data_IF_436138265025
#
_entry.id   IF_436138265025
#
_cell.length_a   1.000
_cell.length_b   1.000
_cell.length_c   1.000
_cell.angle_alpha   90.00
_cell.angle_beta   90.00
_cell.angle_gamma   90.00
#
_symmetry.space_group_name_H-M   'P 1'
#
loop_
_entity.id
_entity.type
_entity.pdbx_description
1 polymer ?
#
# COMPACT_ATOMS: atom_id res chain seq x y z
N UNK A 1 0.95 -5.69 -14.55
CA UNK A 1 1.58 -5.96 -13.13
C UNK A 1 2.20 -4.30 -13.30
N UNK A 2 2.29 -3.80 -12.20
CA UNK A 2 2.62 -2.14 -12.30
C UNK A 2 4.01 -2.27 -11.17
N UNK A 3 4.65 -1.79 -11.79
CA UNK A 3 5.80 -1.43 -10.64
C UNK A 3 6.40 -0.33 -10.78
N UNK A 4 7.21 0.42 -10.05
CA UNK A 4 8.04 1.78 -10.07
C UNK A 4 9.49 1.77 -9.75
N UNK A 5 10.08 2.41 -10.06
CA UNK A 5 11.48 2.08 -10.05
C UNK A 5 11.83 2.54 -8.53
N UNK A 6 11.65 3.92 -7.89
CA UNK A 6 12.11 3.14 -6.88
C UNK A 6 11.04 2.83 -5.62
N UNK A 7 10.82 2.06 -6.03
CA UNK A 7 9.86 0.70 -5.30
C UNK A 7 10.87 -0.45 -5.58
N UNK A 8 11.17 -0.88 -6.81
CA UNK A 8 12.43 -1.53 -7.07
C UNK A 8 13.40 -1.30 -6.58
N UNK A 9 13.76 -0.16 -6.29
CA UNK A 9 15.54 0.36 -6.02
C UNK A 9 15.30 0.20 -4.02
N UNK A 10 14.83 -0.47 -3.43
CA UNK A 10 13.67 -0.81 -2.00
C UNK A 10 14.65 -2.45 -1.84
N UNK A 11 14.99 -2.82 -3.44
CA UNK A 11 15.32 -4.23 -3.39
C UNK A 11 16.27 -4.43 -3.80
N UNK A 12 17.01 -3.48 -5.07
CA UNK A 12 17.98 -3.67 -5.92
C UNK A 12 18.75 -2.38 -6.18
N UNK A 13 19.77 -2.04 -6.08
CA UNK A 13 20.21 -0.80 -6.78
C UNK A 13 19.95 -0.66 -8.08
N UNK A 14 19.65 0.38 -8.39
CA UNK A 14 19.39 0.77 -9.90
C UNK A 14 19.81 2.05 -10.11
N UNK A 15 20.36 2.95 -9.41
CA UNK A 15 21.12 4.14 -9.33
C UNK A 15 22.09 4.72 -10.74
N UNK A 16 22.62 3.44 -11.24
CA UNK A 16 23.07 3.93 -12.68
C UNK A 16 22.50 2.81 -13.67
N UNK A 17 21.62 2.55 -13.84
CA UNK A 17 20.67 1.80 -14.63
C UNK A 17 19.65 2.62 -15.78
N UNK A 18 19.62 3.10 -16.66
CA UNK A 18 19.17 3.81 -17.09
C UNK A 18 17.74 3.47 -17.29
N UNK A 19 16.83 4.15 -18.00
CA UNK A 19 15.22 3.58 -18.30
C UNK A 19 15.18 2.30 -19.47
N UNK A 20 16.33 2.65 -20.58
CA UNK A 20 15.88 2.05 -22.03
C UNK A 20 17.24 0.52 -21.46
N UNK A 21 17.84 0.69 -19.78
CA UNK A 21 18.78 -0.36 -19.54
C UNK A 21 17.45 -1.40 -19.34
N UNK A 22 16.76 -0.72 -18.50
CA UNK A 22 15.64 -1.33 -17.81
C UNK A 22 15.01 -1.85 -18.80
N UNK A 23 14.04 -1.43 -19.77
CA UNK A 23 13.66 -1.62 -20.77
C UNK A 23 13.88 -2.90 -21.36
N UNK A 24 15.08 -2.86 -22.18
CA UNK A 24 15.40 -4.04 -22.60
C UNK A 24 15.70 -5.06 -22.22
N UNK A 25 16.14 -5.01 -20.33
CA UNK A 25 16.27 -5.94 -19.73
C UNK A 25 15.37 -6.51 -19.46
N UNK A 26 14.17 -6.45 -19.05
CA UNK A 26 12.59 -7.09 -18.80
C UNK A 26 12.05 -7.67 -19.71
N UNK A 27 12.11 -6.58 -21.37
CA UNK A 27 11.86 -7.84 -22.39
C UNK A 27 13.10 -9.19 -22.26
N UNK A 28 13.85 -8.56 -22.31
CA UNK A 28 15.21 -10.11 -22.47
C UNK A 28 14.88 -10.91 -21.71
N UNK A 29 14.52 -11.01 -20.45
CA UNK A 29 14.07 -11.88 -19.47
C UNK A 29 12.60 -12.31 -19.48
N UNK A 30 12.03 -11.99 -20.55
CA UNK A 30 10.65 -12.66 -20.53
C UNK A 30 9.78 -11.67 -20.08
N UNK A 31 9.79 -10.70 -19.09
CA UNK A 31 9.02 -9.78 -17.85
C UNK A 31 8.51 -8.26 -19.38
N UNK A 32 7.79 -8.76 -20.09
CA UNK A 32 7.52 -8.03 -20.98
C UNK A 32 6.41 -6.71 -20.98
N UNK A 33 7.59 -5.29 -21.49
CA UNK A 33 7.38 -4.02 -20.79
C UNK A 33 5.87 -3.36 -21.57
N UNK A 34 4.78 -3.50 -21.27
CA UNK A 34 4.10 -2.44 -22.09
C UNK A 34 4.03 -1.15 -22.09
N UNK A 35 4.46 -0.49 -21.10
CA UNK A 35 4.63 1.00 -21.15
C UNK A 35 5.50 1.40 -19.94
N UNK A 36 6.57 2.24 -20.19
CA UNK A 36 7.56 2.88 -19.11
C UNK A 36 7.10 4.48 -19.34
N UNK A 37 6.67 5.14 -17.99
CA UNK A 37 6.01 6.53 -18.10
C UNK A 37 6.67 7.22 -16.55
N UNK A 38 7.34 8.51 -17.24
CA UNK A 38 7.82 9.29 -16.05
C UNK A 38 7.49 10.21 -15.71
N UNK A 39 6.42 10.00 -14.36
CA UNK A 39 6.00 11.11 -13.79
C UNK A 39 7.06 12.49 -13.44
N UNK A 40 6.49 13.48 -13.69
CA UNK A 40 7.52 14.83 -13.91
C UNK A 40 6.36 15.76 -13.00
N UNK A 41 6.57 16.17 -11.68
CA UNK A 41 5.97 17.45 -11.01
C UNK A 41 6.57 18.78 -11.66
N UNK A 42 5.63 19.33 -11.61
CA UNK A 42 6.13 20.81 -12.44
C UNK A 42 7.24 21.82 -11.63
N UNK A 43 7.79 22.14 -12.13
CA UNK A 43 8.71 23.62 -11.39
C UNK A 43 7.71 24.59 -10.69
N UNK A 44 8.44 24.64 -9.16
CA UNK A 44 8.29 25.54 -8.35
C UNK A 44 6.73 25.31 -7.51
N UNK A 45 6.40 23.86 -7.48
CA UNK A 45 5.77 23.44 -6.76
C UNK A 45 6.65 22.42 -5.55
N UNK A 46 6.60 22.97 -4.78
CA UNK A 46 7.51 22.99 -3.43
C UNK A 46 6.44 22.20 -2.12
N UNK A 47 7.52 22.07 -1.06
CA UNK A 47 7.22 21.16 0.22
C UNK A 47 6.31 22.39 0.67
N UNK A 48 5.48 23.09 1.62
CA UNK A 48 4.69 24.02 1.94
C UNK A 48 4.87 23.11 3.52
N UNK A 49 4.86 24.28 4.99
CA UNK A 49 4.65 23.43 6.00
C UNK A 49 3.30 25.04 6.48
N UNK A 50 2.39 23.72 6.76
CA UNK A 50 1.26 25.12 7.43
C UNK A 50 1.29 25.46 8.58
N UNK A 51 1.77 26.97 9.04
CA UNK A 51 1.48 27.62 10.23
C UNK A 51 0.53 27.84 10.79
N UNK A 52 -0.49 28.22 10.29
CA UNK A 52 -2.22 28.33 10.75
C UNK A 52 -2.94 27.80 9.20
N UNK A 53 -4.21 27.58 9.81
CA UNK A 53 -5.50 27.26 9.00
C UNK A 53 -6.60 27.81 9.84
N UNK A 54 -7.01 29.08 9.14
CA UNK A 54 -8.30 29.52 9.68
C UNK A 54 -9.06 29.61 8.85
N UNK A 55 -10.50 29.52 9.28
CA UNK A 55 -11.67 29.48 8.14
C UNK A 55 -11.85 30.72 7.53
N UNK A 56 -12.21 31.15 6.46
CA UNK A 56 -12.66 31.73 5.45
C UNK A 56 -13.79 33.48 6.10
N UNK A 57 -13.45 34.38 6.46
CA UNK A 57 -14.45 35.27 7.03
C UNK A 57 -15.75 35.34 6.05
N UNK A 58 -15.94 35.33 4.72
CA UNK A 58 -16.75 35.45 3.83
C UNK A 58 -16.89 34.62 3.02
N UNK A 59 -16.67 33.48 3.41
CA UNK A 59 -17.04 32.15 3.05
C UNK A 59 -16.63 30.42 3.99
N UNK A 60 -17.97 29.97 3.68
CA UNK A 60 -18.12 28.97 4.95
C UNK A 60 -17.70 27.27 4.54
N UNK A 61 -16.94 27.33 3.25
CA UNK A 61 -15.73 26.00 2.40
C UNK A 61 -14.41 26.49 2.26
N UNK A 62 -14.65 28.12 2.41
CA UNK A 62 -12.77 28.27 2.24
C UNK A 62 -11.93 27.99 3.35
N UNK A 63 -10.54 28.35 3.15
CA UNK A 63 -9.32 28.02 4.90
C UNK A 63 -8.97 28.66 4.05
N UNK A 64 -8.47 29.95 4.90
CA UNK A 64 -7.33 31.21 4.79
C UNK A 64 -5.91 30.15 5.70
N UNK A 65 -5.04 29.25 4.95
CA UNK A 65 -3.49 29.04 5.16
C UNK A 65 -2.75 29.65 5.73
N UNK A 66 -1.67 30.21 6.52
CA UNK A 66 -0.25 30.95 6.57
C UNK A 66 0.53 29.60 6.43
N UNK A 67 1.19 29.37 5.20
CA UNK A 67 2.18 28.30 4.70
C UNK A 67 3.78 29.00 4.46
N UNK A 68 4.26 28.43 5.18
CA UNK A 68 5.77 28.54 4.99
C UNK A 68 6.27 27.14 3.62
N UNK A 69 6.52 28.48 2.65
CA UNK A 69 7.25 27.78 1.38
C UNK A 69 9.19 27.91 1.27
N UNK A 70 9.67 27.86 2.69
CA UNK A 70 11.15 28.05 2.46
C UNK A 70 11.91 29.57 1.96
N UNK A 71 11.12 30.12 1.01
CA UNK A 71 11.14 31.56 0.84
C UNK A 71 10.22 32.41 1.82
N UNK A 72 9.98 31.99 2.83
CA UNK A 72 8.96 32.84 3.50
C UNK A 72 7.51 32.32 3.47
N UNK A 73 6.91 32.83 4.05
CA UNK A 73 5.17 32.86 4.55
C UNK A 73 4.54 33.21 3.82
N UNK A 74 3.34 32.65 2.95
CA UNK A 74 2.47 32.81 2.18
C UNK A 74 1.34 32.76 2.70
N UNK A 75 0.35 33.74 1.77
CA UNK A 75 -1.03 33.81 2.52
C UNK A 75 -1.84 32.74 1.03
N UNK A 76 -2.53 31.38 1.45
CA UNK A 76 -3.18 31.02 0.62
C UNK A 76 -4.73 30.69 0.90
N UNK A 77 -5.35 30.59 -0.37
CA UNK A 77 -6.83 30.17 0.00
C UNK A 77 -6.96 28.71 -0.35
N UNK A 78 -7.16 27.85 0.37
CA UNK A 78 -7.65 26.93 0.19
C UNK A 78 -8.95 25.61 0.25
N UNK A 79 -9.88 25.45 -0.71
CA UNK A 79 -11.30 24.86 -0.76
C UNK A 79 -11.07 23.48 -0.33
N UNK A 80 -10.18 22.56 -0.07
CA UNK A 80 -10.69 21.55 0.51
C UNK A 80 -10.71 21.10 1.82
N UNK A 81 -11.18 20.36 2.20
CA UNK A 81 -12.00 20.24 3.91
C UNK A 81 -10.47 19.56 4.58
N UNK A 82 -9.78 18.81 4.06
CA UNK A 82 -8.83 18.17 4.69
C UNK A 82 -7.57 19.17 4.95
N UNK A 83 -7.48 20.29 4.47
CA UNK A 83 -6.19 21.17 4.62
C UNK A 83 -6.16 21.36 6.36
N UNK A 84 -7.34 21.44 6.88
CA UNK A 84 -7.21 21.22 8.20
C UNK A 84 -6.50 20.44 9.31
N UNK A 85 -6.18 19.21 8.73
CA UNK A 85 -5.41 17.94 9.51
C UNK A 85 -3.73 18.23 9.24
N UNK A 86 -3.63 18.72 8.15
CA UNK A 86 -2.56 18.84 7.36
C UNK A 86 -1.28 19.63 7.65
N UNK A 87 -0.08 18.92 8.31
CA UNK A 87 0.80 19.44 8.41
C UNK A 87 1.80 20.04 7.33
N UNK A 88 2.02 19.02 6.35
CA UNK A 88 2.79 19.33 5.18
C UNK A 88 2.01 19.26 3.77
N UNK A 89 2.67 19.99 3.11
CA UNK A 89 1.33 19.63 1.59
C UNK A 89 2.27 20.25 0.57
N UNK A 90 1.72 19.88 -0.86
CA UNK A 90 2.50 20.63 -1.85
C UNK A 90 1.65 21.89 -2.01
N UNK A 91 2.55 22.79 -2.34
CA UNK A 91 2.41 24.13 -2.69
C UNK A 91 2.41 24.72 -4.05
N UNK A 92 1.98 25.00 -5.09
CA UNK A 92 2.43 25.43 -6.10
C UNK A 92 2.39 26.92 -6.20
N UNK A 93 3.69 27.46 -6.35
CA UNK A 93 3.46 29.54 -5.64
C UNK A 93 3.16 30.47 -7.19
N UNK A 94 3.80 31.47 -7.01
CA UNK A 94 3.19 31.96 -8.45
C UNK A 94 4.00 31.84 -9.45
N UNK A 95 3.24 31.47 -10.87
CA UNK A 95 4.55 31.23 -11.92
C UNK A 95 4.77 30.00 -11.94
N UNK A 96 4.25 29.09 -11.09
CA UNK A 96 4.37 27.33 -11.39
C UNK A 96 3.40 27.54 -12.74
N UNK A 97 3.40 26.30 -13.61
CA UNK A 97 2.90 25.60 -14.99
C UNK A 97 2.17 24.47 -14.48
N UNK A 98 0.95 24.09 -13.88
CA UNK A 98 0.54 23.55 -13.66
C UNK A 98 -0.36 22.25 -15.03
N UNK A 99 0.25 20.89 -15.28
CA UNK A 99 -0.93 20.09 -16.08
C UNK A 99 -2.11 21.29 -16.54
N UNK A 100 -2.30 20.96 -18.25
CA UNK A 100 -3.15 21.88 -19.28
C UNK A 100 -2.75 23.45 -19.26
N UNK A 101 -1.18 24.14 -18.83
CA UNK A 101 -0.98 25.12 -19.24
C UNK A 101 -1.84 26.19 -18.05
N UNK A 102 -1.92 25.60 -16.68
CA UNK A 102 -2.58 26.19 -16.07
C UNK A 102 -1.58 26.94 -14.95
N UNK A 103 -1.01 28.39 -15.04
CA UNK A 103 0.03 28.99 -14.73
C UNK A 103 -1.08 29.97 -13.34
N UNK A 104 0.04 29.36 -12.20
CA UNK A 104 -0.17 30.04 -10.74
C UNK A 104 -0.52 31.69 -10.61
N UNK A 105 -1.23 32.36 -10.66
CA UNK A 105 -1.10 33.61 -10.35
C UNK A 105 -1.63 34.33 -9.08
N UNK A 106 -1.42 35.31 -8.60
CA UNK A 106 -1.99 36.02 -7.65
C UNK A 106 -3.36 35.90 -7.78
N UNK A 107 -4.39 36.00 -6.85
CA UNK A 107 -5.61 36.08 -6.71
C UNK A 107 -5.84 36.26 -5.82
N UNK A 108 -7.44 36.85 -5.86
CA UNK A 108 -8.05 37.59 -4.46
C UNK A 108 -9.48 36.82 -4.80
N UNK A 109 -9.44 35.94 -3.80
CA UNK A 109 -11.10 34.85 -3.47
C UNK A 109 -11.74 35.96 -2.42
N UNK A 110 -12.83 36.16 -2.70
CA UNK A 110 -14.07 37.07 -1.62
C UNK A 110 -13.30 38.16 -0.88
N UNK A 111 -12.22 38.68 -1.56
CA UNK A 111 -11.66 40.01 -0.64
C UNK A 111 -10.42 39.78 -0.19
N UNK A 112 -10.09 38.01 0.09
CA UNK A 112 -8.91 37.20 0.53
C UNK A 112 -7.58 37.51 -0.55
N UNK A 113 -6.30 37.61 -0.21
CA UNK A 113 -5.95 37.88 -1.08
C UNK A 113 -5.32 35.57 -0.55
N UNK A 114 -4.89 35.41 -2.41
CA UNK A 114 -3.95 34.11 -2.29
C UNK A 114 -2.81 33.91 -3.01
N UNK A 115 -1.67 33.71 -2.46
CA UNK A 115 -0.45 33.90 -3.03
C UNK A 115 -0.17 32.24 -3.37
N UNK A 116 -0.72 31.46 -3.99
CA UNK A 116 -0.25 30.11 -4.51
C UNK A 116 -1.56 29.26 -4.26
N UNK A 117 -1.20 28.16 -4.32
CA UNK A 117 -2.35 27.10 -4.40
C UNK A 117 -1.47 25.73 -3.97
N UNK A 118 -2.80 25.37 -2.76
CA UNK A 118 -2.39 23.65 -2.18
C UNK A 118 -2.86 22.80 -3.15
N UNK A 119 -2.10 21.78 -4.03
CA UNK A 119 -2.56 20.83 -4.64
C UNK A 119 -3.19 19.54 -4.35
N UNK A 120 -3.93 19.34 -5.12
CA UNK A 120 -4.29 17.26 -4.93
C UNK A 120 -3.31 17.12 -5.75
N UNK A 121 -3.30 15.50 -5.97
CA UNK A 121 -2.57 14.60 -6.61
C UNK A 121 -3.01 15.03 -8.51
N UNK A 122 -4.52 14.90 -9.00
CA UNK A 122 -4.94 15.24 -10.26
C UNK A 122 -4.36 16.54 -10.24
N UNK A 123 -4.54 17.70 -9.93
CA UNK A 123 -3.63 18.94 -10.39
C UNK A 123 -2.47 18.50 -10.52
N UNK A 124 -1.52 18.09 -10.30
CA UNK A 124 -0.45 17.75 -10.25
C UNK A 124 0.17 16.72 -11.33
N UNK A 125 -1.06 15.71 -11.97
CA UNK A 125 -0.72 15.24 -13.15
C UNK A 125 -0.03 13.75 -12.13
N UNK A 126 -0.85 13.41 -10.74
CA UNK A 126 -0.36 12.46 -10.42
C UNK A 126 -1.85 11.58 -10.43
N UNK A 127 -2.03 10.04 -10.36
CA UNK A 127 -3.27 9.32 -9.69
C UNK A 127 -4.18 10.06 -8.44
N UNK A 128 -5.30 9.59 -8.37
CA UNK A 128 -6.36 10.05 -7.61
C UNK A 128 -5.96 9.31 -6.06
N UNK A 129 -5.80 10.00 -5.16
CA UNK A 129 -5.62 9.18 -4.09
C UNK A 129 -6.82 10.07 -3.08
N UNK A 130 -8.00 9.84 -2.98
CA UNK A 130 -9.36 10.54 -2.77
C UNK A 130 -9.52 12.08 -2.89
N UNK A 131 -10.55 12.60 -2.28
CA UNK A 131 -10.50 14.06 -2.29
C UNK A 131 -9.99 14.90 -1.74
N UNK A 132 -9.64 15.85 -2.02
CA UNK A 132 -8.86 16.98 -1.28
C UNK A 132 -7.30 16.87 -2.01
N UNK A 133 -6.41 17.65 -1.00
CA UNK A 133 -5.40 17.81 -1.16
C UNK A 133 -4.67 17.42 -0.91
N UNK A 134 -3.22 16.90 -1.35
CA UNK A 134 -1.81 16.01 -0.78
C UNK A 134 -1.93 16.46 0.61
N UNK A 135 -1.80 15.58 1.39
CA UNK A 135 -1.02 15.48 2.99
C UNK A 135 0.22 15.07 2.59
N UNK A 136 1.31 15.77 2.85
CA UNK A 136 2.68 14.82 2.78
C UNK A 136 3.14 14.65 4.20
N UNK A 137 3.38 13.14 4.10
CA UNK A 137 4.14 12.69 5.67
C UNK A 137 5.83 12.24 4.97
N UNK A 138 6.51 12.17 6.36
CA UNK A 138 7.62 11.64 5.99
C UNK A 138 8.15 10.16 5.20
N UNK A 139 7.02 9.64 4.99
CA UNK A 139 7.06 8.09 3.90
C UNK A 139 7.86 8.41 2.91
N UNK A 140 8.00 9.68 2.41
CA UNK A 140 8.39 9.86 1.41
C UNK A 140 10.27 10.32 1.16
N UNK A 141 10.51 10.59 2.79
CA UNK A 141 12.10 11.10 3.03
C UNK A 141 11.66 12.14 3.85
N UNK A 142 12.77 12.83 4.20
CA UNK A 142 12.45 14.25 5.00
C UNK A 142 11.86 15.00 4.37
N UNK A 143 10.98 15.92 5.30
CA UNK A 143 9.99 16.71 4.41
C UNK A 143 10.89 17.93 4.85
N UNK A 144 11.74 18.88 3.38
CA UNK A 144 13.03 19.84 3.73
C UNK A 144 11.28 20.80 2.83
N UNK A 145 10.88 22.11 3.87
CA UNK A 145 10.04 23.09 3.59
C UNK A 145 10.97 23.78 2.48
N UNK A 146 10.64 23.99 1.23
CA UNK A 146 10.46 24.70 0.12
C UNK A 146 11.43 24.21 -0.82
N UNK A 147 11.82 23.13 -0.82
CA UNK A 147 12.43 21.82 -1.68
C UNK A 147 11.61 21.47 -2.59
N UNK A 148 11.91 21.10 -3.75
CA UNK A 148 11.00 21.35 -5.02
C UNK A 148 10.47 19.69 -4.86
N UNK A 149 8.98 19.09 -4.89
CA UNK A 149 8.37 17.97 -4.40
C UNK A 149 8.88 17.43 -5.74
N UNK A 150 9.00 17.72 -6.92
CA UNK A 150 9.39 17.13 -8.08
C UNK A 150 10.96 15.89 -7.71
N UNK A 151 11.66 16.86 -6.73
CA UNK A 151 13.14 16.17 -6.59
C UNK A 151 12.94 14.65 -5.44
N UNK A 152 11.72 14.75 -5.06
CA UNK A 152 11.06 13.31 -4.52
C UNK A 152 10.92 12.33 -5.25
N UNK A 153 11.71 11.43 -5.27
CA UNK A 153 12.03 10.36 -6.45
C UNK A 153 11.51 9.43 -6.26
N UNK A 154 10.48 9.17 -4.69
CA UNK A 154 9.03 8.33 -5.21
C UNK A 154 7.84 8.98 -5.13
N UNK A 155 8.13 9.95 -5.55
CA UNK A 155 6.92 11.04 -6.21
C UNK A 155 6.69 11.29 -7.86
N UNK A 156 7.88 11.98 -8.10
CA UNK A 156 8.41 12.00 -9.70
C UNK A 156 9.57 10.55 -9.79
N UNK A 157 8.51 10.01 -9.98
CA UNK A 157 8.49 8.68 -10.15
C UNK A 157 9.00 7.81 -12.08
N UNK A 158 9.36 6.75 -11.80
CA UNK A 158 9.03 6.03 -13.45
C UNK A 158 8.06 4.69 -13.27
N UNK A 159 7.12 4.76 -13.44
CA UNK A 159 6.24 3.68 -13.59
C UNK A 159 6.50 3.04 -14.52
N UNK A 160 6.29 1.89 -14.50
CA UNK A 160 6.55 0.15 -15.57
C UNK A 160 5.41 -0.61 -15.67
N UNK A 161 4.81 -1.23 -16.52
CA UNK A 161 3.98 -1.94 -16.80
C UNK A 161 4.09 -2.97 -17.55
N UNK A 162 4.37 -4.47 -16.99
CA UNK A 162 4.71 -5.37 -17.51
C UNK A 162 3.41 -6.41 -17.62
N UNK A 163 3.45 -7.35 -18.43
CA UNK A 163 2.79 -8.02 -18.93
C UNK A 163 3.03 -9.61 -18.90
N UNK A 164 2.36 -9.86 -18.13
CA UNK A 164 2.97 -11.37 -17.09
C UNK A 164 2.10 -12.70 -17.41
N UNK A 165 2.89 -13.46 -18.40
CA UNK A 165 2.42 -14.68 -18.74
C UNK A 165 2.32 -15.56 -17.50
N UNK A 166 0.93 -16.14 -17.62
CA UNK A 166 0.24 -17.48 -16.32
C UNK A 166 1.86 -17.86 -15.66
N UNK A 167 2.48 -18.40 -16.07
CA UNK A 167 3.49 -19.13 -15.40
C UNK A 167 3.97 -18.44 -14.28
N UNK A 168 3.98 -16.90 -14.56
CA UNK A 168 5.26 -15.81 -13.48
C UNK A 168 4.35 -15.19 -12.48
N UNK A 169 3.63 -16.57 -11.58
CA UNK A 169 2.62 -15.47 -10.74
C UNK A 169 4.09 -15.13 -9.47
N UNK A 170 5.30 -15.69 -9.73
CA UNK A 170 6.13 -15.13 -8.77
C UNK A 170 6.27 -13.20 -8.94
N UNK A 171 6.19 -12.79 -10.17
CA UNK A 171 6.74 -11.83 -10.41
C UNK A 171 4.88 -10.63 -10.25
N UNK A 172 4.34 -11.38 -9.85
CA UNK A 172 2.85 -10.51 -9.10
C UNK A 172 3.20 -9.77 -7.83
N UNK A 173 4.58 -9.44 -7.75
CA UNK A 173 5.12 -8.82 -6.88
C UNK A 173 6.43 -7.92 -7.43
N UNK A 174 6.54 -6.55 -6.24
CA UNK A 174 7.70 -5.61 -6.53
C UNK A 174 8.94 -6.99 -6.38
N UNK A 175 9.32 -7.59 -5.07
CA UNK A 175 10.24 -8.74 -4.69
C UNK A 175 10.36 -9.62 -5.48
N UNK A 176 9.67 -10.01 -6.22
CA UNK A 176 9.73 -10.89 -7.60
C UNK A 176 10.03 -10.22 -8.82
N UNK A 177 9.82 -9.29 -8.87
CA UNK A 177 10.62 -8.09 -10.11
C UNK A 177 11.72 -8.21 -9.98
N UNK A 178 11.70 -7.36 -8.73
CA UNK A 178 13.21 -7.32 -8.34
C UNK A 178 14.15 -8.45 -8.61
N UNK A 179 13.82 -9.75 -8.04
CA UNK A 179 14.31 -10.71 -7.55
C UNK A 179 15.08 -11.18 -9.30
N UNK A 180 14.10 -11.08 -10.42
CA UNK A 180 14.49 -11.44 -11.57
C UNK A 180 15.35 -10.00 -12.28
N UNK A 181 15.24 -9.03 -11.89
CA UNK A 181 16.22 -7.89 -12.18
C UNK A 181 17.14 -8.30 -11.50
N UNK A 182 17.62 -8.30 -10.65
CA UNK A 182 18.85 -8.76 -9.92
C UNK A 182 19.77 -9.73 -10.33
N UNK A 183 19.56 -10.47 -10.96
CA UNK A 183 20.01 -11.85 -11.67
C UNK A 183 20.01 -11.21 -12.97
N UNK A 184 19.48 -10.43 -13.41
CA UNK A 184 19.85 -10.31 -15.08
C UNK A 184 20.93 -9.16 -15.13
N UNK A 185 20.66 -8.30 -14.15
CA UNK A 185 21.80 -6.93 -14.02
C UNK A 185 23.11 -7.39 -12.79
N UNK A 186 23.37 -8.59 -12.69
CA UNK A 186 24.39 -8.63 -11.93
C UNK A 186 24.40 -8.37 -10.63
N UNK A 187 23.39 -7.78 -9.70
CA UNK A 187 23.28 -7.29 -8.93
C UNK A 187 22.88 -7.79 -7.53
N UNK A 188 23.43 -7.45 -6.24
CA UNK A 188 22.55 -8.50 -5.06
C UNK A 188 21.62 -7.69 -4.99
N UNK A 189 20.18 -8.27 -3.69
CA UNK A 189 19.60 -8.29 -3.47
C UNK A 189 19.92 -7.73 -1.80
N UNK A 190 18.94 -6.09 -1.87
CA UNK A 190 19.12 -5.78 -0.44
C UNK A 190 18.34 -6.25 0.39
N UNK A 191 18.57 -7.51 1.47
CA UNK A 191 17.86 -7.93 2.51
C UNK A 191 17.21 -7.34 3.09
N UNK A 192 15.87 -7.31 3.34
CA UNK A 192 15.12 -6.76 4.22
C UNK A 192 15.35 -7.07 5.40
N UNK A 193 15.64 -6.46 6.36
CA UNK A 193 15.31 -6.99 8.21
C UNK A 193 14.83 -5.68 8.89
N UNK A 194 13.63 -7.05 9.60
CA UNK A 194 12.70 -5.86 10.59
C UNK A 194 12.71 -6.66 11.82
N UNK A 195 13.36 -6.07 12.83
CA UNK A 195 13.30 -6.44 14.31
C UNK A 195 12.46 -6.00 15.14
N UNK A 196 10.90 -6.60 15.36
CA UNK A 196 9.87 -5.79 16.46
C UNK A 196 10.75 -6.15 17.73
N UNK A 197 10.41 -5.12 18.13
CA UNK A 197 10.54 -4.78 19.69
C UNK A 197 9.73 -6.13 20.28
N UNK A 198 10.69 -6.78 20.96
CA UNK A 198 10.22 -7.60 21.81
C UNK A 198 9.04 -6.74 23.30
N UNK A 199 7.76 -6.35 22.96
CA UNK A 199 6.89 -6.42 24.26
C UNK A 199 6.64 -7.64 24.90
N UNK A 200 6.39 -7.12 26.31
CA UNK A 200 6.29 -8.34 27.70
C UNK A 200 5.73 -9.41 26.92
N UNK A 201 5.80 -11.02 26.33
CA UNK A 201 5.46 -11.97 25.81
C UNK A 201 4.36 -12.83 27.25
N UNK A 202 3.19 -12.22 27.23
CA UNK A 202 2.04 -13.08 27.52
C UNK A 202 1.94 -13.64 26.89
N UNK A 203 2.11 -15.47 27.68
CA UNK A 203 2.38 -16.45 26.50
C UNK A 203 1.11 -16.73 25.98
N UNK A 204 1.69 -17.27 24.55
CA UNK A 204 0.66 -16.94 23.42
C UNK A 204 -0.21 -17.89 23.68
N UNK A 205 -0.38 -19.45 24.08
CA UNK A 205 -1.42 -20.15 24.81
C UNK A 205 -2.18 -19.68 25.27
N UNK A 206 -2.28 -18.61 26.17
CA UNK A 206 -3.21 -17.97 27.04
C UNK A 206 -4.18 -17.03 26.32
N UNK A 207 -3.92 -16.32 25.42
CA UNK A 207 -4.29 -15.53 24.43
C UNK A 207 -4.88 -16.05 22.95
N UNK A 208 -4.28 -16.92 22.81
CA UNK A 208 -4.54 -17.77 21.20
C UNK A 208 -4.66 -19.26 21.29
N UNK A 209 -5.44 -20.12 20.44
CA UNK A 209 -5.27 -21.36 20.21
C UNK A 209 -5.16 -22.17 18.73
N UNK A 210 -4.59 -23.03 17.99
CA UNK A 210 -4.79 -22.98 16.73
C UNK A 210 -5.38 -24.89 16.87
N UNK A 211 -6.09 -24.83 16.09
CA UNK A 211 -6.69 -26.53 15.79
C UNK A 211 -6.23 -26.97 14.94
N UNK A 212 -6.02 -28.30 14.31
CA UNK A 212 -5.69 -28.67 13.27
C UNK A 212 -6.92 -29.84 13.15
N UNK A 213 -7.93 -30.00 11.94
CA UNK A 213 -8.90 -30.26 11.50
C UNK A 213 -8.21 -31.57 10.41
N UNK A 214 -7.85 -32.60 9.76
CA UNK A 214 -7.34 -33.36 8.85
C UNK A 214 -6.06 -32.98 8.72
N UNK A 215 -5.91 -33.39 6.95
CA UNK A 215 -4.61 -33.17 6.54
C UNK A 215 -4.34 -32.35 6.13
N UNK A 216 -3.66 -30.80 6.65
CA UNK A 216 -3.46 -29.62 5.28
C UNK A 216 -2.66 -29.75 4.79
N UNK A 217 -2.95 -29.53 3.76
CA UNK A 217 -2.12 -29.25 2.19
C UNK A 217 -1.48 -27.41 1.92
N UNK A 218 -1.70 -26.68 3.35
CA UNK A 218 -1.05 -25.27 3.22
C UNK A 218 -0.19 -25.00 4.24
N UNK A 219 0.42 -24.35 4.18
CA UNK A 219 1.34 -23.43 5.27
C UNK A 219 0.21 -22.22 5.62
N UNK A 220 0.12 -22.20 6.44
CA UNK A 220 -0.63 -21.43 7.45
C UNK A 220 0.22 -20.21 8.68
N UNK A 221 0.77 -19.18 8.66
CA UNK A 221 1.57 -18.58 9.86
C UNK A 221 0.11 -16.98 10.42
N UNK A 222 -0.33 -17.47 11.79
CA UNK A 222 -1.16 -16.57 12.09
C UNK A 222 -0.30 -15.31 13.22
N UNK A 223 -0.59 -14.01 12.89
CA UNK A 223 -0.31 -13.04 14.10
C UNK A 223 -1.31 -12.22 14.74
N UNK A 224 -1.37 -11.96 16.00
CA UNK A 224 -2.36 -11.12 16.50
C UNK A 224 -2.05 -9.72 16.72
N UNK A 225 -2.91 -9.01 16.68
CA UNK A 225 -2.47 -7.79 16.44
C UNK A 225 -3.19 -6.67 17.29
N UNK A 226 -2.93 -5.68 18.07
CA UNK A 226 -4.20 -5.09 18.52
C UNK A 226 -4.00 -3.18 17.68
N UNK A 227 -5.20 -2.56 17.39
CA UNK A 227 -4.89 -1.56 16.72
C UNK A 227 -5.50 -0.17 17.25
N UNK A 228 -4.88 0.51 17.85
CA UNK A 228 -5.13 1.90 18.84
C UNK A 228 -5.89 3.06 17.60
N UNK A 229 -4.53 3.73 17.05
CA UNK A 229 -4.31 4.40 16.27
C UNK A 229 -3.96 4.34 14.98
N UNK A 230 -4.64 4.67 14.16
CA UNK A 230 -4.32 4.10 12.22
C UNK A 230 -4.11 5.64 11.56
N UNK A 231 -2.73 5.62 11.31
CA UNK A 231 -2.18 6.72 10.52
C UNK A 231 -2.33 6.74 9.09
N UNK A 232 -2.56 7.58 8.37
CA UNK A 232 -1.87 7.37 6.64
C UNK A 232 -0.94 7.76 6.23
N UNK A 233 -0.29 6.85 4.89
CA UNK A 233 1.00 6.65 4.43
C UNK A 233 0.60 7.10 3.48
N UNK A 234 1.23 8.76 2.71
CA UNK A 234 0.52 9.02 1.81
C UNK A 234 1.62 8.59 0.66
N UNK A 235 2.76 7.67 1.11
CA UNK A 235 3.52 6.94 -0.08
C UNK A 235 3.03 5.54 0.07
N UNK A 236 2.38 4.84 0.87
CA UNK A 236 1.27 3.80 0.90
C UNK A 236 0.01 4.28 -0.48
N UNK A 237 -0.60 5.13 -0.15
CA UNK A 237 -1.86 6.19 -1.04
C UNK A 237 -1.57 5.97 -2.34
N UNK A 238 -0.48 7.05 -2.29
CA UNK A 238 0.39 7.09 -3.87
C UNK A 238 0.77 5.81 -4.51
N UNK A 239 1.59 4.62 -4.07
CA UNK A 239 1.64 3.61 -4.91
C UNK A 239 0.54 2.74 -4.78
N UNK A 240 -0.33 2.94 -4.52
CA UNK A 240 -1.66 1.55 -4.16
C UNK A 240 -1.95 2.27 -5.71
N UNK A 241 -1.93 3.96 -5.74
CA UNK A 241 -2.76 4.78 -6.34
C UNK A 241 -2.30 4.23 -8.27
N UNK A 242 -0.99 4.36 -8.15
CA UNK A 242 0.00 4.56 -9.36
C UNK A 242 -0.27 2.71 -10.11
N UNK A 243 -0.45 1.65 -8.88
CA UNK A 243 -1.16 0.33 -9.77
C UNK A 243 -2.51 0.10 -9.93
N UNK A 244 -3.42 1.78 -9.99
CA UNK A 244 -4.85 1.16 -10.07
C UNK A 244 -5.62 0.49 -8.63
N UNK A 245 -4.87 0.31 -7.74
CA UNK A 245 -5.54 0.24 -6.07
C UNK A 245 -6.02 1.48 -5.26
N UNK A 246 -7.20 1.40 -4.88
CA UNK A 246 -8.09 2.38 -3.77
C UNK A 246 -9.00 1.48 -2.72
N UNK A 247 -8.37 2.45 -1.96
CA UNK A 247 -9.59 2.05 -0.59
C UNK A 247 -9.72 2.88 0.17
N UNK A 248 -10.31 3.27 1.12
CA UNK A 248 -10.63 4.08 2.45
C UNK A 248 -10.26 3.10 3.45
N UNK A 249 -10.51 2.13 3.69
CA UNK A 249 -9.54 1.19 4.63
C UNK A 249 -8.39 1.20 5.03
N UNK A 250 -7.55 1.40 5.94
CA UNK A 250 -6.30 1.86 6.38
C UNK A 250 -5.94 0.41 6.37
N UNK A 251 -6.34 -0.87 6.76
CA UNK A 251 -6.03 -1.85 7.28
C UNK A 251 -5.64 -2.70 5.65
N UNK A 252 -6.59 -2.82 4.76
CA UNK A 252 -6.84 -3.08 3.40
C UNK A 252 -5.53 -2.23 2.49
N UNK A 253 -5.26 -1.20 2.81
CA UNK A 253 -4.35 -0.36 1.94
C UNK A 253 -3.00 -1.21 2.62
N UNK A 254 -2.36 -1.20 3.69
CA UNK A 254 -1.60 -1.83 4.05
C UNK A 254 -1.52 -3.45 3.45
N UNK A 255 -2.20 -4.06 3.70
CA UNK A 255 -2.95 -6.03 2.77
C UNK A 255 -2.37 -5.22 1.89
N UNK A 256 -2.88 -4.53 0.79
CA UNK A 256 -2.70 -4.58 -0.84
C UNK A 256 -1.56 -4.42 -1.01
N UNK A 257 -1.04 -3.28 -0.12
CA UNK A 257 0.44 -3.09 -0.11
C UNK A 257 1.49 -3.64 0.19
N UNK A 258 1.92 -4.12 1.07
CA UNK A 258 2.50 -5.88 1.54
C UNK A 258 2.31 -6.68 0.49
N UNK A 259 1.08 -7.52 0.38
CA UNK A 259 0.67 -8.16 -1.06
C UNK A 259 1.42 -8.14 -2.34
N UNK A 260 1.51 -6.46 -2.72
CA UNK A 260 2.10 -6.03 -3.95
C UNK A 260 3.61 -5.92 -3.63
N UNK A 261 4.01 -5.70 -2.50
CA UNK A 261 5.22 -5.38 -2.55
C UNK A 261 6.06 -6.92 -2.33
N UNK A 262 5.57 -8.03 -1.35
CA UNK A 262 6.14 -9.33 -1.09
C UNK A 262 5.80 -10.58 -2.06
N UNK A 263 4.03 -10.50 -2.82
CA UNK A 263 3.98 -11.59 -3.41
C UNK A 263 3.37 -12.38 -2.49
N UNK A 264 3.57 -12.62 -1.03
CA UNK A 264 3.00 -13.40 0.28
C UNK A 264 1.33 -12.99 0.34
N UNK A 265 0.47 -14.03 0.77
CA UNK A 265 -0.60 -13.72 0.45
C UNK A 265 -0.83 -13.47 1.94
N UNK A 266 -2.36 -12.44 2.32
CA UNK A 266 -2.12 -11.99 3.88
C UNK A 266 -3.86 -11.64 3.78
N UNK A 267 -4.04 -12.00 4.62
CA UNK A 267 -5.59 -11.86 5.28
C UNK A 267 -5.69 -10.60 6.56
N UNK A 268 -6.55 -10.36 6.70
CA UNK A 268 -6.51 -9.65 8.22
C UNK A 268 -8.36 -9.97 8.49
N UNK A 269 -8.31 -10.65 9.93
CA UNK A 269 -9.78 -10.58 10.25
C UNK A 269 -9.95 -10.22 11.45
N UNK A 270 -11.27 -9.59 12.01
CA UNK A 270 -11.83 -9.50 13.24
C UNK A 270 -11.15 -10.18 14.23
N UNK A 271 -10.87 -9.95 14.95
CA UNK A 271 -10.61 -11.21 16.02
C UNK A 271 -11.38 -11.94 16.61
N UNK A 272 -12.95 -10.56 17.02
CA UNK A 272 -13.99 -10.82 17.52
C UNK A 272 -14.55 -12.54 16.86
N UNK A 273 -14.29 -12.61 15.35
CA UNK A 273 -14.95 -13.82 15.36
C UNK A 273 -13.82 -15.00 15.72
N UNK A 274 -13.01 -14.88 15.99
CA UNK A 274 -12.32 -16.02 16.81
C UNK A 274 -12.65 -16.21 18.11
N UNK A 275 -13.15 -14.97 18.96
CA UNK A 275 -12.78 -15.19 20.28
C UNK A 275 -13.92 -15.79 20.29
N UNK A 276 -13.54 -17.32 21.76
CA UNK A 276 -14.61 -18.31 22.52
C UNK A 276 -13.88 -17.84 24.07
N UNK A 277 -15.06 -17.16 24.82
CA UNK A 277 -14.65 -16.81 25.86
C UNK A 277 -13.46 -15.75 26.22
N UNK A 278 -12.18 -16.50 27.28
CA UNK A 278 -11.22 -15.38 26.85
C UNK A 278 -9.77 -15.70 25.95
N UNK A 279 -10.39 -16.20 24.89
CA UNK A 279 -8.92 -17.24 24.22
C UNK A 279 -9.94 -16.75 22.57
N UNK A 280 -8.66 -16.13 21.33
CA UNK A 280 -8.79 -16.66 20.01
C UNK A 280 -8.36 -17.96 19.55
N UNK A 281 -9.82 -18.49 19.00
CA UNK A 281 -9.74 -19.88 18.65
C UNK A 281 -9.54 -20.07 16.99
N UNK A 282 -8.57 -20.26 16.50
CA UNK A 282 -8.37 -20.50 15.23
C UNK A 282 -8.95 -22.17 14.95
N UNK A 283 -9.34 -22.63 14.37
CA UNK A 283 -9.45 -24.06 13.59
C UNK A 283 -9.07 -24.08 11.69
N UNK A 284 -8.17 -24.92 11.61
CA UNK A 284 -7.91 -25.24 10.25
C UNK A 284 -7.97 -26.36 9.76
N UNK A 285 -9.00 -26.39 9.02
CA UNK A 285 -10.12 -27.71 8.44
C UNK A 285 -9.62 -28.14 6.78
N UNK A 286 -9.27 -29.27 6.69
CA UNK A 286 -8.98 -29.50 5.16
C UNK A 286 -10.54 -30.37 4.99
N UNK A 287 -11.32 -29.40 4.17
CA UNK A 287 -12.60 -29.94 3.98
C UNK A 287 -12.48 -31.24 2.71
N UNK A 288 -11.84 -30.85 1.43
CA UNK A 288 -10.80 -32.09 0.99
C UNK A 288 -9.94 -31.50 0.10
N UNK A 289 -9.14 -32.47 0.05
CA UNK A 289 -7.44 -32.18 -0.75
C UNK A 289 -7.49 -30.88 -1.74
N UNK A 290 -7.00 -29.54 -1.15
CA UNK A 290 -6.80 -28.53 -2.09
C UNK A 290 -7.58 -27.65 -1.36
N UNK A 291 -8.71 -27.61 -0.61
CA UNK A 291 -9.50 -26.68 -0.08
C UNK A 291 -9.24 -26.62 1.72
N UNK A 292 -8.69 -25.66 2.00
CA UNK A 292 -8.23 -25.47 3.49
C UNK A 292 -9.25 -24.34 3.80
N UNK A 293 -9.88 -24.64 4.81
CA UNK A 293 -10.76 -23.48 5.56
C UNK A 293 -10.53 -23.29 6.85
N UNK A 294 -10.45 -22.15 6.76
CA UNK A 294 -9.84 -20.86 8.24
C UNK A 294 -11.66 -20.82 9.01
N UNK A 295 -11.89 -21.21 10.40
CA UNK A 295 -13.16 -21.37 10.67
C UNK A 295 -12.68 -21.11 12.31
N UNK A 296 -13.77 -19.91 12.75
CA UNK A 296 -13.91 -18.98 14.07
C UNK A 296 -15.30 -19.47 14.31
N UNK A 297 -15.31 -19.65 15.62
CA UNK A 297 -16.89 -19.50 16.53
C UNK A 297 -17.70 -20.92 15.28
N UNK A 298 -17.38 -21.46 14.92
CA UNK A 298 -17.92 -22.79 14.13
C UNK A 298 -18.39 -22.55 12.65
N UNK A 299 -18.21 -21.02 12.29
CA UNK A 299 -18.33 -20.68 10.93
C UNK A 299 -16.75 -20.60 9.95
N UNK A 300 -17.07 -21.27 8.78
CA UNK A 300 -16.10 -20.71 8.12
C UNK A 300 -15.81 -19.38 7.17
N UNK A 301 -14.97 -18.99 7.65
CA UNK A 301 -14.31 -17.43 7.52
C UNK A 301 -13.54 -16.90 6.39
N UNK A 302 -12.70 -18.60 6.01
CA UNK A 302 -12.44 -18.02 4.51
C UNK A 302 -11.75 -19.82 4.55
N UNK A 303 -11.85 -19.41 2.75
CA UNK A 303 -11.35 -20.78 2.01
C UNK A 303 -9.23 -20.28 1.92
N UNK A 304 -8.44 -20.46 2.30
CA UNK A 304 -7.38 -20.25 2.19
C UNK A 304 -6.83 -20.35 0.64
N UNK A 305 -6.36 -19.31 0.28
CA UNK A 305 -6.21 -18.09 -1.05
C UNK A 305 -7.41 -18.42 -1.89
N UNK A 306 -8.45 -18.44 -1.69
CA UNK A 306 -9.41 -18.27 -2.36
C UNK A 306 -10.74 -17.67 -2.25
N UNK A 307 -11.07 -16.96 -0.76
CA UNK A 307 -12.38 -16.25 -0.75
C UNK A 307 -12.28 -16.60 1.03
N UNK A 308 -13.00 -14.94 1.31
CA UNK A 308 -12.94 -14.73 3.04
C UNK A 308 -14.47 -13.77 2.86
N UNK A 309 -14.76 -14.24 3.99
CA UNK A 309 -16.25 -13.70 4.18
C UNK A 309 -16.22 -11.92 4.66
N UNK A 310 -17.10 -10.97 4.19
CA UNK A 310 -16.55 -10.31 4.29
C UNK A 310 -16.97 -9.47 5.06
N UNK A 311 -17.93 -9.65 6.25
CA UNK A 311 -18.19 -9.64 8.01
C UNK A 311 -17.16 -10.11 8.81
N UNK A 312 -16.23 -10.83 8.42
CA UNK A 312 -15.24 -11.15 9.22
C UNK A 312 -13.85 -10.60 8.64
N UNK A 313 -13.71 -9.80 7.80
CA UNK A 313 -12.40 -8.64 7.34
C UNK A 313 -12.22 -7.69 8.31
N UNK A 314 -10.95 -7.32 8.78
CA UNK A 314 -10.44 -6.58 9.70
C UNK A 314 -10.79 -5.41 8.83
N UNK A 315 -11.58 -4.28 9.51
CA UNK A 315 -11.05 -2.66 9.00
C UNK A 315 -10.14 -1.86 10.14
N UNK A 316 -10.10 -0.83 9.83
CA UNK A 316 -9.46 0.52 10.63
C UNK A 316 -10.35 0.51 11.82
N UNK A 317 -11.38 0.35 11.48
CA UNK A 317 -12.05 0.48 12.99
C UNK A 317 -12.06 -1.07 14.12
N UNK A 318 -11.20 -1.57 13.38
CA UNK A 318 -11.26 -3.17 14.70
C UNK A 318 -10.28 -3.01 15.23
N UNK A 319 -10.44 -2.72 16.96
CA UNK A 319 -9.14 -3.14 17.94
C UNK A 319 -8.29 -4.22 18.07
N UNK A 320 -8.63 -5.10 17.45
CA UNK A 320 -7.69 -6.38 17.22
C UNK A 320 -8.07 -6.98 15.97
N UNK A 321 -6.80 -7.70 15.44
CA UNK A 321 -6.90 -8.28 14.09
C UNK A 321 -6.09 -9.18 14.19
N UNK A 322 -6.77 -10.54 13.32
CA UNK A 322 -5.90 -11.77 13.95
C UNK A 322 -4.86 -11.83 11.71
N UNK A 323 -4.15 -11.71 11.82
CA UNK A 323 -3.60 -12.01 11.01
C UNK A 323 -3.21 -13.04 10.32
N UNK A 324 -3.29 -13.60 9.00
CA UNK A 324 -2.41 -14.64 8.36
C UNK A 324 -1.95 -14.43 7.05
N UNK A 325 -1.10 -15.22 7.08
CA UNK A 325 0.00 -15.10 6.13
C UNK A 325 0.17 -16.72 5.43
N UNK A 326 -0.50 -16.64 4.53
CA UNK A 326 -1.00 -18.52 3.59
C UNK A 326 -0.06 -18.48 2.33
N UNK A 327 0.43 -19.91 2.37
CA UNK A 327 0.26 -20.47 0.77
C UNK A 327 0.13 -22.12 0.77
N UNK A 328 -0.54 -22.02 -0.24
CA UNK A 328 -1.18 -23.31 -0.90
C UNK A 328 -0.76 -23.72 -2.21
N UNK A 329 -0.40 -25.01 -2.85
CA UNK A 329 0.22 -25.51 -3.87
C UNK A 329 -1.04 -25.02 -5.18
N UNK A 330 -0.60 -24.24 -6.20
CA UNK A 330 -1.33 -23.36 -7.02
C UNK A 330 -2.36 -25.03 -7.90
N UNK A 331 -1.40 -25.79 -8.04
CA UNK A 331 -2.11 -26.93 -8.82
C UNK A 331 -3.07 -27.76 -8.18
N UNK A 332 -2.83 -27.92 -6.88
CA UNK A 332 -3.46 -28.37 -5.93
C UNK A 332 -5.35 -27.99 -5.76
N UNK A 333 -4.94 -26.57 -5.68
CA UNK A 333 -6.19 -25.35 -5.33
C UNK A 333 -6.63 -25.50 -6.42
N UNK A 334 -6.74 -25.13 -7.46
CA UNK A 334 -7.21 -24.96 -8.85
C UNK A 334 -7.63 -26.00 -9.69
N UNK A 335 -6.91 -27.27 -9.14
CA UNK A 335 -7.91 -28.73 -9.65
C UNK A 335 -8.74 -28.78 -8.67
N UNK A 336 -9.00 -28.35 -7.54
CA UNK A 336 -9.94 -29.14 -6.34
C UNK A 336 -10.78 -28.15 -6.53
N UNK A 337 -10.61 -26.59 -6.96
CA UNK A 337 -11.97 -25.82 -7.27
C UNK A 337 -12.66 -26.03 -8.50
N UNK A 338 -11.65 -26.27 -9.91
CA UNK A 338 -12.43 -26.62 -10.98
C UNK A 338 -13.26 -28.09 -11.28
N UNK A 339 -12.72 -28.87 -9.77
CA UNK A 339 -13.64 -30.28 -10.10
C UNK A 339 -15.09 -29.94 -9.31
N UNK A 340 -15.04 -29.03 -8.30
CA UNK A 340 -16.42 -28.73 -7.26
C UNK A 340 -17.21 -29.08 -7.95
N UNK A 341 -18.15 -29.52 -7.62
CA UNK A 341 -19.84 -29.72 -8.19
C UNK A 341 -20.76 -28.52 -7.89
N UNK A 342 -20.16 -27.67 -6.80
CA UNK A 342 -20.70 -26.40 -6.99
C UNK A 342 -19.50 -25.59 -6.89
N UNK A 343 -19.98 -24.35 -7.46
CA UNK A 343 -19.01 -23.38 -7.94
C UNK A 343 -18.90 -22.59 -6.24
N UNK A 344 -17.40 -22.34 -6.61
CA UNK A 344 -16.29 -21.33 -5.48
C UNK A 344 -16.46 -20.23 -5.88
N UNK A 345 -16.85 -18.89 -4.71
CA UNK A 345 -16.72 -18.21 -4.95
C UNK A 345 -15.35 -17.46 -4.50
N UNK A 346 -14.72 -16.90 -6.01
CA UNK A 346 -13.23 -16.25 -5.56
C UNK A 346 -13.19 -15.06 -5.30
N UNK A 347 -12.24 -14.63 -4.80
CA UNK A 347 -12.09 -12.78 -4.51
C UNK A 347 -10.58 -12.54 -5.04
N UNK A 348 -10.14 -11.27 -5.02
CA UNK A 348 -9.04 -10.78 -5.74
C UNK A 348 -7.93 -11.32 -5.72
N UNK A 349 -7.87 -12.15 -4.29
CA UNK A 349 -6.55 -12.62 -3.55
C UNK A 349 -6.33 -14.37 -4.89
N UNK A 350 -7.45 -14.58 -5.01
CA UNK A 350 -7.53 -16.12 -5.69
C UNK A 350 -6.62 -15.72 -6.77
N UNK A 351 -6.71 -14.54 -7.96
CA UNK A 351 -5.88 -14.68 -8.86
C UNK A 351 -4.43 -14.67 -8.27
N UNK A 352 -3.16 -14.10 -7.50
CA UNK A 352 -2.49 -14.52 -7.22
C UNK A 352 -1.90 -15.54 -6.31
N UNK A 353 -3.13 -16.08 -5.93
CA UNK A 353 -2.77 -17.51 -5.76
C UNK A 353 -2.90 -19.03 -6.28
N UNK A 354 -4.09 -18.44 -6.86
CA UNK A 354 -3.92 -19.75 -8.54
C UNK A 354 -2.64 -19.82 -9.78
N UNK A 355 -1.85 -18.23 -9.38
CA UNK A 355 -0.62 -18.45 -9.92
C UNK A 355 0.74 -18.79 -9.43
N UNK A 356 0.35 -19.16 -8.06
CA UNK A 356 1.56 -19.22 -7.40
C UNK A 356 1.77 -17.72 -6.20
N UNK A 357 2.04 -18.12 -4.70
CA UNK A 357 2.49 -16.80 -4.18
C UNK A 357 3.39 -17.01 -3.59
N UNK A 358 3.82 -16.11 -3.14
CA UNK A 358 5.37 -16.44 -2.61
C UNK A 358 5.36 -17.20 -0.99
N UNK A 359 6.11 -18.19 -0.90
CA UNK A 359 5.79 -19.03 0.64
C UNK A 359 6.60 -18.55 1.39
N UNK A 360 7.22 -17.53 1.61
CA UNK A 360 8.14 -16.89 2.79
C UNK A 360 7.16 -16.20 3.69
N UNK A 361 6.44 -17.14 4.42
CA UNK A 361 5.60 -16.02 5.38
C UNK A 361 5.25 -15.30 6.07
N UNK A 362 7.14 -15.61 6.62
CA UNK A 362 7.78 -15.19 7.80
C UNK A 362 8.22 -13.56 6.98
N UNK A 363 9.00 -13.12 5.82
CA UNK A 363 8.94 -12.33 5.37
C UNK A 363 7.48 -11.00 5.00
N UNK A 364 6.70 -11.99 4.77
CA UNK A 364 4.94 -11.29 4.83
C UNK A 364 4.48 -10.41 5.59
N UNK A 365 4.58 -11.28 6.70
CA UNK A 365 4.16 -11.20 8.48
C UNK A 365 5.42 -9.98 8.89
N UNK A 366 6.51 -10.12 8.59
CA UNK A 366 7.26 -9.79 9.20
C UNK A 366 7.36 -7.68 8.62
N UNK A 367 6.90 -7.64 7.05
CA UNK A 367 6.84 -6.53 6.63
C UNK A 367 5.78 -6.15 6.56
N UNK A 368 4.79 -6.54 6.62
CA UNK A 368 3.10 -5.79 7.47
C UNK A 368 3.47 -5.54 8.73
N UNK A 369 4.07 -6.53 9.67
CA UNK A 369 4.13 -5.55 11.26
C UNK A 369 5.32 -4.50 11.10
N UNK A 370 6.00 -4.59 10.32
CA UNK A 370 6.88 -2.63 9.97
C UNK A 370 5.91 -2.13 9.72
N UNK A 371 5.19 -2.44 8.67
CA UNK A 371 4.04 -1.20 8.64
C UNK A 371 2.85 -1.06 9.18
N UNK A 372 2.73 -1.68 10.05
CA UNK A 372 1.71 -1.48 11.33
C UNK A 372 2.69 -0.93 12.16
N UNK A 373 3.85 -1.65 12.34
CA UNK A 373 4.65 -0.92 13.99
C UNK A 373 4.82 0.66 14.13
N UNK A 374 4.70 1.16 12.20
CA UNK A 374 5.36 2.09 11.66
C UNK A 374 4.39 3.48 11.37
N UNK A 375 3.19 3.17 11.23
CA UNK A 375 1.74 3.84 11.57
C UNK A 375 0.49 3.36 11.85
N UNK A 376 0.61 2.31 12.83
CA UNK A 376 -0.20 2.27 14.23
C UNK A 376 0.45 2.32 15.58
N UNK A 377 0.09 3.25 16.12
CA UNK A 377 0.41 3.02 17.61
C UNK A 377 -0.08 2.17 18.51
#
# INVERSE_FOLDING_TARGET
MIVTRSWLSEFIDLSDVSNDTLYRTFNAIGLEVDSIEEITIPEKVVIGKILSCEKHPDADKLNVCKIDVGSGTRQIVCGAANVVDAEYVAVATIGAVLPGDFVIKHAKLRGVESEGMVCSSTELGLPAMGEGIMILDESIGTLEVGKELGEYLTVADTVIELELTANRGDCLSIYGVARDLSVALDREMKLFEYKQEEKMKLGIAREAEIHQEGEIDADLHFKLANLEHVHSSFLIDLRLALIDESTEDKVDAMLKYAMHTTGIALRAYKSSFFRNEDKVTVIVRSAQKGIVEVIGNGKVLSTVGVSQEEEAKATDESEQILIEASYINPDVMVEAIWNADDTYETDDLYYRTSRGSNPDLIFGLSYLSMLLDTYFE
#
